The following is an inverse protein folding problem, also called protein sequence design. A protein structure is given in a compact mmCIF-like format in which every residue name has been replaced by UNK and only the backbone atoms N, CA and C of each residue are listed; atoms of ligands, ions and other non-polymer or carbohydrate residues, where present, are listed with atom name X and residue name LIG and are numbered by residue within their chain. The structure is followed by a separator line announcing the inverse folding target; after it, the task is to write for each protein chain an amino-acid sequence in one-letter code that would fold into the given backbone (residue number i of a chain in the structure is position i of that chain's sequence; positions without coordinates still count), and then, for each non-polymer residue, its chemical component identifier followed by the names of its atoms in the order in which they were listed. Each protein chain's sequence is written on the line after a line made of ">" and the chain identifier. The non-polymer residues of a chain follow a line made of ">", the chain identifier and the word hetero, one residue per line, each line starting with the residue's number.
data_IF_836801267144
#
_entry.id   IF_836801267144
#
_cell.length_a   1.000
_cell.length_b   1.000
_cell.length_c   1.000
_cell.angle_alpha   90.00
_cell.angle_beta   90.00
_cell.angle_gamma   90.00
#
_symmetry.space_group_name_H-M   'P 1'
#
loop_
_entity.id
_entity.type
_entity.pdbx_description
1 polymer ?
#
# COMPACT_ATOMS: atom_id res chain seq x y z
N UNK A 1 7.91 -10.74 -19.59
CA UNK A 1 8.71 -9.25 -19.24
C UNK A 1 8.97 -9.59 -17.68
N UNK A 2 10.05 -9.70 -17.08
CA UNK A 2 10.22 -9.92 -15.88
C UNK A 2 10.45 -8.93 -14.75
N UNK A 3 9.47 -9.09 -13.57
CA UNK A 3 9.50 -7.73 -12.68
C UNK A 3 11.24 -7.37 -12.38
N UNK A 4 11.96 -8.18 -12.19
CA UNK A 4 13.29 -7.72 -12.67
C UNK A 4 13.78 -6.61 -13.79
N UNK A 5 13.63 -7.34 -14.66
CA UNK A 5 13.42 -6.09 -15.47
C UNK A 5 12.93 -4.64 -15.31
N UNK A 6 11.74 -4.86 -14.85
CA UNK A 6 10.84 -3.34 -14.56
C UNK A 6 11.72 -3.03 -13.34
N UNK A 7 11.98 -3.41 -12.44
CA UNK A 7 12.53 -3.01 -11.69
C UNK A 7 13.89 -2.13 -11.69
N UNK A 8 15.09 -2.96 -12.49
CA UNK A 8 15.95 -1.76 -12.89
C UNK A 8 15.74 -0.39 -13.34
N UNK A 9 14.46 -0.22 -14.38
CA UNK A 9 13.68 0.48 -15.15
C UNK A 9 13.01 1.60 -14.19
N UNK A 10 12.38 0.74 -13.06
CA UNK A 10 11.63 1.84 -12.10
C UNK A 10 13.00 2.61 -11.05
N UNK A 11 13.61 1.81 -10.86
CA UNK A 11 14.96 2.20 -10.20
C UNK A 11 15.73 3.70 -11.10
N UNK A 12 16.00 3.31 -12.27
CA UNK A 12 16.94 4.25 -13.38
C UNK A 12 16.43 5.36 -13.69
N UNK A 13 14.52 5.22 -13.27
CA UNK A 13 13.70 6.63 -13.44
C UNK A 13 13.28 7.38 -12.09
N UNK A 14 13.93 7.24 -10.82
CA UNK A 14 14.21 8.00 -9.67
C UNK A 14 12.62 7.32 -9.19
N UNK A 15 11.95 6.48 -9.54
CA UNK A 15 10.66 6.20 -9.47
C UNK A 15 10.47 4.77 -7.84
N UNK A 16 10.13 5.30 -6.97
CA UNK A 16 9.86 4.70 -5.56
C UNK A 16 8.89 3.64 -6.02
N UNK A 17 8.58 2.60 -5.93
CA UNK A 17 7.22 1.75 -6.19
C UNK A 17 7.29 1.42 -4.11
N UNK A 18 5.68 1.18 -3.99
CA UNK A 18 5.30 0.65 -2.83
C UNK A 18 4.14 -0.05 -3.48
N UNK A 19 4.39 -1.37 -2.91
CA UNK A 19 3.21 -2.37 -2.99
C UNK A 19 2.01 -2.31 -1.44
N UNK A 20 0.54 -2.32 -2.06
CA UNK A 20 -0.20 -2.28 -0.58
C UNK A 20 -0.99 -3.82 -0.70
N UNK A 21 -1.50 -4.17 0.14
CA UNK A 21 -2.48 -5.46 -0.39
C UNK A 21 -2.15 -6.57 0.45
N UNK A 22 -2.74 -7.87 0.25
CA UNK A 22 -2.60 -9.39 1.29
C UNK A 22 -1.29 -9.84 0.11
N UNK A 23 -0.19 -9.37 0.40
CA UNK A 23 0.89 -10.12 -0.10
C UNK A 23 1.36 -11.86 -0.28
N UNK A 24 0.60 -12.26 1.18
CA UNK A 24 0.62 -13.67 1.67
C UNK A 24 0.13 -14.60 0.93
N UNK A 25 -1.03 -14.16 -0.18
CA UNK A 25 -1.33 -14.78 -1.20
C UNK A 25 -0.70 -15.21 -2.15
N UNK A 26 0.10 -14.75 -2.43
CA UNK A 26 1.29 -14.71 -3.51
C UNK A 26 1.83 -15.88 -3.52
N UNK A 27 2.88 -16.37 -4.21
CA UNK A 27 3.66 -17.30 -4.45
C UNK A 27 5.07 -16.90 -3.64
N UNK A 28 5.66 -17.67 -2.75
CA UNK A 28 6.75 -17.36 -1.82
C UNK A 28 7.80 -16.13 -2.95
N UNK A 29 8.14 -16.95 -4.56
CA UNK A 29 8.94 -16.09 -4.93
C UNK A 29 8.53 -15.18 -5.72
N UNK A 30 7.13 -14.61 -5.85
CA UNK A 30 6.75 -13.60 -6.21
C UNK A 30 6.80 -12.71 -5.14
N UNK A 31 6.91 -13.00 -3.73
CA UNK A 31 6.95 -11.94 -2.61
C UNK A 31 8.30 -11.83 -2.14
N UNK A 32 9.20 -12.55 -2.54
CA UNK A 32 10.38 -12.68 -2.66
C UNK A 32 10.94 -11.16 -3.51
N UNK A 33 10.52 -11.21 -5.24
CA UNK A 33 10.07 -10.48 -5.48
C UNK A 33 9.86 -9.04 -5.74
N UNK A 34 8.59 -8.56 -5.18
CA UNK A 34 8.03 -7.48 -4.28
C UNK A 34 9.12 -7.04 -3.31
N UNK A 35 9.46 -7.69 -2.06
CA UNK A 35 10.69 -6.82 -1.16
C UNK A 35 11.53 -6.83 -2.24
N UNK A 36 12.46 -7.45 -2.95
CA UNK A 36 13.32 -6.70 -4.02
C UNK A 36 14.00 -5.57 -4.50
N UNK A 37 12.17 -5.12 -4.95
CA UNK A 37 11.71 -4.43 -5.98
C UNK A 37 11.63 -2.59 -5.27
N UNK A 38 11.09 -3.17 -3.99
CA UNK A 38 10.14 -2.35 -3.23
C UNK A 38 11.67 -1.56 -2.22
N UNK A 39 12.60 -2.68 -1.90
CA UNK A 39 13.85 -2.06 -1.66
C UNK A 39 14.85 -2.02 -1.98
N UNK A 40 15.05 -2.12 -3.48
CA UNK A 40 15.84 -1.42 -4.49
C UNK A 40 15.34 0.32 -4.95
N UNK A 41 14.25 0.52 -4.78
CA UNK A 41 13.51 1.74 -5.05
C UNK A 41 12.96 2.42 -3.70
N UNK A 42 13.59 2.20 -2.34
CA UNK A 42 13.03 2.60 -1.50
C UNK A 42 13.61 4.36 -1.13
N UNK A 43 14.82 4.45 -1.52
CA UNK A 43 15.87 5.68 -1.72
C UNK A 43 15.67 6.72 -2.45
N UNK A 44 14.43 6.27 -3.53
CA UNK A 44 14.28 7.37 -4.63
C UNK A 44 13.17 8.03 -4.20
N UNK A 45 13.20 9.72 -4.56
CA UNK A 45 12.71 10.69 -4.52
C UNK A 45 12.08 11.30 -5.24
N UNK A 46 11.77 10.56 -6.80
CA UNK A 46 10.77 10.92 -7.91
C UNK A 46 9.42 10.46 -7.25
N UNK A 47 9.07 9.77 -8.66
CA UNK A 47 7.15 9.60 -8.42
C UNK A 47 7.15 8.06 -7.52
N UNK A 48 6.25 8.27 -6.68
CA UNK A 48 5.94 7.42 -5.61
C UNK A 48 4.24 6.56 -6.55
N UNK A 49 5.24 5.32 -7.02
CA UNK A 49 4.16 4.38 -7.90
C UNK A 49 3.34 3.48 -6.69
N UNK A 50 2.30 3.38 -6.23
CA UNK A 50 1.39 2.50 -5.31
C UNK A 50 1.06 1.49 -6.20
N UNK A 51 1.22 0.25 -5.92
CA UNK A 51 0.43 -0.69 -6.50
C UNK A 51 -0.54 -1.53 -5.52
N UNK A 52 -1.95 -1.73 -6.00
CA UNK A 52 -2.54 -2.36 -4.69
C UNK A 52 -2.43 -4.06 -5.50
N UNK A 53 -2.13 -5.06 -4.89
CA UNK A 53 -2.04 -5.91 -5.28
C UNK A 53 -2.97 -7.04 -4.36
N UNK A 54 -3.80 -8.06 -4.91
CA UNK A 54 -4.73 -8.31 -3.81
C UNK A 54 -4.84 -7.64 -2.58
N UNK A 55 -5.80 -6.59 -3.10
CA UNK A 55 -6.17 -5.20 -2.29
C UNK A 55 -7.89 -5.04 -2.15
N UNK A 56 -8.02 -4.86 -0.75
CA UNK A 56 -9.58 -4.43 -0.92
C UNK A 56 -9.16 -3.25 0.52
N UNK A 57 -10.49 -2.18 0.32
CA UNK A 57 -10.16 -0.84 1.35
C UNK A 57 -11.06 -1.54 2.52
N UNK A 58 -11.82 -2.35 2.52
CA UNK A 58 -12.52 -3.03 4.02
C UNK A 58 -11.60 -4.18 4.46
N UNK A 59 -10.20 -4.32 3.62
CA UNK A 59 -9.47 -5.25 3.97
C UNK A 59 -8.17 -4.46 5.26
N UNK A 60 -8.21 -3.54 3.81
CA UNK A 60 -7.04 -2.07 4.92
C UNK A 60 -7.76 -1.95 6.05
N UNK A 61 -8.76 -1.08 6.21
CA UNK A 61 -9.57 -1.01 7.46
C UNK A 61 -9.67 -1.96 8.14
N UNK A 62 -9.68 -3.20 8.42
CA UNK A 62 -9.37 -4.05 9.18
C UNK A 62 -8.05 -4.73 9.34
N UNK A 63 -7.28 -4.68 8.53
CA UNK A 63 -5.91 -4.66 8.91
C UNK A 63 -5.21 -3.59 9.99
N UNK A 64 -5.32 -2.08 9.64
CA UNK A 64 -5.21 -1.01 10.36
C UNK A 64 -5.53 -1.09 11.66
N UNK A 65 -7.14 -1.65 11.88
CA UNK A 65 -7.45 -1.80 13.26
C UNK A 65 -6.70 -2.82 14.22
N UNK A 66 -6.69 -3.74 13.53
CA UNK A 66 -6.13 -4.94 13.85
C UNK A 66 -4.18 -4.25 14.62
N UNK A 67 -3.52 -4.15 13.72
CA UNK A 67 -2.10 -3.05 13.93
C UNK A 67 -2.66 -2.15 15.12
N UNK A 68 -3.67 -1.22 14.84
CA UNK A 68 -3.65 -0.12 15.99
C UNK A 68 -3.78 -0.86 17.52
N UNK A 69 -4.70 -1.89 17.65
CA UNK A 69 -4.62 -3.02 18.21
C UNK A 69 -3.73 -2.94 19.35
N UNK A 70 -2.78 -4.25 18.22
CA UNK A 70 -1.48 -4.77 18.71
C UNK A 70 -0.41 -3.43 19.14
N UNK A 71 -0.80 -2.43 18.25
CA UNK A 71 0.19 -1.69 19.01
C UNK A 71 -0.07 -0.90 20.28
N UNK A 72 -1.07 -0.43 20.51
CA UNK A 72 -1.83 0.42 21.93
C UNK A 72 -1.15 -0.73 23.00
N UNK A 73 -1.92 -2.03 22.98
CA UNK A 73 -1.63 -2.88 23.88
C UNK A 73 0.34 -3.32 24.29
N UNK A 74 0.96 -2.97 23.07
CA UNK A 74 2.37 -3.34 23.63
C UNK A 74 2.86 -2.05 23.55
N UNK A 75 2.17 -0.99 23.72
CA UNK A 75 2.90 0.14 24.01
C UNK A 75 2.41 0.84 25.36
N UNK A 76 1.57 0.20 25.76
CA UNK A 76 0.28 0.27 26.79
C UNK A 76 0.11 1.96 26.49
N UNK A 77 -0.56 2.72 25.37
CA UNK A 77 -1.32 3.43 25.46
C UNK A 77 -2.68 2.96 24.90
N UNK A 78 -3.38 4.08 25.15
CA UNK A 78 -5.11 4.58 25.03
C UNK A 78 -5.52 4.17 23.25
N UNK A 79 -6.20 3.45 23.01
CA UNK A 79 -6.81 3.54 21.04
C UNK A 79 -7.24 5.09 21.03
N UNK A 80 -7.69 5.91 21.81
CA UNK A 80 -8.30 7.05 21.80
C UNK A 80 -7.25 7.75 21.56
N UNK A 81 -5.93 7.82 21.39
CA UNK A 81 -4.72 8.51 21.28
C UNK A 81 -4.35 8.61 19.91
N UNK A 82 -4.79 7.20 19.34
CA UNK A 82 -4.28 6.84 17.78
C UNK A 82 -5.24 7.07 16.45
N UNK A 83 -4.69 7.81 15.41
CA UNK A 83 -5.23 7.65 14.20
C UNK A 83 -5.27 6.43 13.47
N UNK A 84 -6.46 6.02 13.40
CA UNK A 84 -6.63 4.96 12.07
C UNK A 84 -6.03 4.77 10.72
N UNK A 85 -5.54 6.34 10.69
CA UNK A 85 -4.79 6.99 9.35
C UNK A 85 -3.31 6.15 9.23
N UNK A 86 -2.67 6.39 10.71
CA UNK A 86 -0.90 5.71 10.66
C UNK A 86 -1.15 4.24 10.38
N UNK A 87 -1.96 3.58 10.74
CA UNK A 87 -1.86 2.19 10.31
C UNK A 87 -2.64 1.63 9.44
N UNK A 88 -3.41 2.51 8.13
CA UNK A 88 -3.47 2.08 6.56
C UNK A 88 -2.54 1.31 5.88
N UNK A 89 -2.67 0.64 4.67
CA UNK A 89 -1.09 0.52 4.06
C UNK A 89 -0.77 1.82 3.34
N UNK A 90 -1.76 3.17 3.17
CA UNK A 90 -1.06 4.09 2.94
C UNK A 90 -0.80 4.89 3.59
N UNK A 91 -0.54 4.83 5.14
CA UNK A 91 -0.06 5.32 5.67
C UNK A 91 1.10 6.20 5.78
N UNK A 92 0.91 7.87 5.76
CA UNK A 92 2.15 9.13 5.35
C UNK A 92 2.27 9.04 3.64
N UNK A 93 1.16 9.11 3.10
CA UNK A 93 0.67 9.14 1.43
C UNK A 93 -0.38 10.15 1.86
N UNK A 94 -0.27 10.90 1.13
CA UNK A 94 -0.96 12.06 0.87
C UNK A 94 -2.44 11.43 0.01
N UNK A 95 -3.61 11.78 0.50
CA UNK A 95 -4.60 11.05 -0.11
C UNK A 95 -4.95 11.81 -1.95
N UNK A 96 -5.71 10.97 -2.13
CA UNK A 96 -5.80 11.51 -4.10
C UNK A 96 -6.86 12.24 -4.29
N UNK A 97 -6.03 13.43 -5.07
CA UNK A 97 -6.69 14.68 -5.54
C UNK A 97 -7.92 13.73 -6.77
N UNK A 98 -7.20 13.11 -7.50
CA UNK A 98 -8.23 12.60 -8.63
C UNK A 98 -8.33 10.90 -8.40
N UNK A 99 -9.44 10.37 -8.73
CA UNK A 99 -9.91 9.07 -9.08
C UNK A 99 -10.65 9.29 -10.07
N UNK A 100 -9.54 7.97 -11.01
CA UNK A 100 -9.84 7.91 -12.63
C UNK A 100 -10.25 6.25 -12.88
N UNK A 101 -11.30 5.94 -12.96
CA UNK A 101 -11.64 4.59 -13.41
C UNK A 101 -12.19 4.73 -15.01
N UNK A 102 -11.69 3.37 -15.23
CA UNK A 102 -11.59 3.29 -17.05
C UNK A 102 -12.95 2.25 -16.69
N UNK A 103 -13.63 1.84 -18.29
CA UNK A 103 -14.40 0.19 -18.29
C UNK A 103 -15.52 0.87 -18.10
N UNK A 104 -16.26 2.23 -17.85
CA UNK A 104 -17.79 3.21 -18.15
C UNK A 104 -18.05 2.51 -16.94
N UNK A 105 -17.84 1.86 -16.02
CA UNK A 105 -18.17 1.75 -14.42
C UNK A 105 -18.40 2.69 -13.61
N UNK A 106 -19.36 2.82 -13.02
CA UNK A 106 -19.59 4.51 -11.98
C UNK A 106 -19.43 3.93 -10.78
N UNK A 107 -18.34 2.95 -10.08
CA UNK A 107 -18.38 2.38 -8.41
C UNK A 107 -17.19 2.66 -8.00
N UNK A 108 -16.52 2.76 -6.59
CA UNK A 108 -15.37 2.55 -6.10
C UNK A 108 -14.53 0.94 -6.30
N UNK A 109 -15.71 -0.23 -6.21
CA UNK A 109 -15.48 -1.32 -5.97
C UNK A 109 -14.36 -1.77 -4.89
N UNK A 110 -14.44 -1.19 -3.93
CA UNK A 110 -13.85 -1.59 -2.59
C UNK A 110 -12.41 -0.72 -2.66
N UNK A 111 -12.22 -0.51 -3.49
CA UNK A 111 -10.83 0.55 -3.78
C UNK A 111 -10.65 2.05 -3.19
N UNK A 112 -9.54 1.93 -1.98
CA UNK A 112 -8.96 2.90 -1.29
C UNK A 112 -10.48 3.87 -0.90
N UNK A 113 -11.30 3.12 0.05
CA UNK A 113 -12.45 3.25 0.79
C UNK A 113 -12.47 4.67 1.77
N UNK A 114 -11.04 4.88 2.77
CA UNK A 114 -10.52 5.73 3.68
C UNK A 114 -10.56 6.59 3.13
N UNK A 115 -9.26 6.79 2.00
CA UNK A 115 -8.73 8.13 1.06
C UNK A 115 -9.47 8.28 0.31
N UNK A 116 -11.14 8.37 -0.05
CA UNK A 116 -11.68 8.44 -1.21
C UNK A 116 -13.01 9.41 -0.37
N UNK A 117 -12.83 8.93 1.09
CA UNK A 117 -13.91 9.62 2.13
C UNK A 117 -14.55 11.25 1.86
#
# INVERSE_FOLDING_TARGET
>A
LTLKNQAKRLHKNNIRLKIIGEKTKFSESLQSKMQEVEQLTSDNTGLLLIIAANYGGQWDIEQACLQMMSYASKENVSLSDLKVDDFLSTAGIPEPDLFIRTGGEHRISNFLLWQLA
#
